data_IF_774195739608
#
_entry.id   IF_774195739608
#
_cell.length_a   1.000
_cell.length_b   1.000
_cell.length_c   1.000
_cell.angle_alpha   90.00
_cell.angle_beta   90.00
_cell.angle_gamma   90.00
#
_symmetry.space_group_name_H-M   'P 1'
#
loop_
_entity.id
_entity.type
_entity.pdbx_description
1 polymer ?
#
# COMPACT_ATOMS: atom_id res chain seq x y z
N UNK A 1 27.73 -8.41 -12.74
CA UNK A 1 27.86 -7.73 -11.35
C UNK A 1 26.47 -7.06 -11.07
N UNK A 2 25.36 -8.08 -10.91
CA UNK A 2 23.94 -7.30 -10.01
C UNK A 2 24.44 -7.25 -8.28
N UNK A 3 24.27 -5.57 -8.28
CA UNK A 3 24.28 -4.80 -6.97
C UNK A 3 22.44 -5.82 -6.90
N UNK A 4 22.65 -6.89 -5.95
CA UNK A 4 21.15 -7.28 -5.27
C UNK A 4 20.85 -6.02 -4.33
N UNK A 5 20.33 -4.97 -4.53
CA UNK A 5 19.69 -3.66 -4.12
C UNK A 5 18.63 -4.66 -3.16
N UNK A 6 19.13 -5.51 -1.95
CA UNK A 6 18.35 -6.09 -0.80
C UNK A 6 16.96 -4.90 -0.67
N UNK A 7 16.21 -4.86 -1.12
CA UNK A 7 15.06 -3.49 -0.73
C UNK A 7 14.62 -4.38 1.22
N UNK A 8 14.68 -3.55 1.61
CA UNK A 8 13.82 -3.68 2.90
C UNK A 8 12.68 -3.56 3.33
N UNK A 9 11.72 -4.66 3.02
CA UNK A 9 10.31 -4.41 3.26
C UNK A 9 10.11 -4.32 4.57
N UNK A 10 9.06 -3.15 5.17
CA UNK A 10 8.92 -3.28 6.45
C UNK A 10 7.08 -3.25 6.22
N UNK A 11 6.27 -4.75 7.13
CA UNK A 11 5.06 -4.45 6.85
C UNK A 11 4.40 -3.28 7.98
N UNK A 12 2.99 -2.25 6.88
CA UNK A 12 2.57 -1.06 7.33
C UNK A 12 1.11 -1.64 8.02
N UNK A 13 0.78 -2.76 7.13
CA UNK A 13 -0.53 -2.92 8.19
C UNK A 13 -1.07 -3.95 6.95
N UNK A 14 -2.24 -4.64 7.49
CA UNK A 14 -3.28 -5.30 6.79
C UNK A 14 -4.82 -4.48 6.36
N UNK A 15 -5.07 -4.61 5.41
CA UNK A 15 -6.62 -3.54 5.35
C UNK A 15 -7.06 -4.91 4.48
N UNK A 16 -8.73 -4.41 5.25
CA UNK A 16 -10.19 -5.31 4.37
C UNK A 16 -10.35 -4.96 3.19
N UNK A 17 -10.98 -5.14 2.09
CA UNK A 17 -11.37 -5.02 1.05
C UNK A 17 -11.88 -3.15 0.90
N UNK A 18 -12.22 -2.89 2.28
CA UNK A 18 -12.24 -1.16 1.68
C UNK A 18 -11.24 -0.21 2.22
N UNK A 19 -10.38 -0.97 2.70
CA UNK A 19 -9.39 -0.32 3.50
C UNK A 19 -9.31 -0.18 4.39
N UNK A 20 -9.95 -0.63 5.44
CA UNK A 20 -9.91 -0.32 6.79
C UNK A 20 -9.26 -1.39 7.78
N UNK A 21 -7.76 -0.32 8.31
CA UNK A 21 -7.13 -1.40 9.05
C UNK A 21 -7.68 -2.44 9.72
N UNK A 22 -6.86 -3.53 9.54
CA UNK A 22 -7.32 -4.88 10.47
C UNK A 22 -5.88 -4.86 11.38
N UNK A 23 -4.98 -4.69 10.51
CA UNK A 23 -3.64 -4.48 11.85
C UNK A 23 -2.77 -3.47 11.25
N UNK A 24 -2.00 -2.48 11.67
CA UNK A 24 -0.96 -1.59 11.55
C UNK A 24 0.03 -2.27 12.91
N UNK A 25 1.23 -1.45 12.21
CA UNK A 25 2.45 -1.13 12.96
C UNK A 25 2.42 0.05 13.70
N UNK A 26 2.30 0.24 14.93
CA UNK A 26 2.10 1.50 15.81
C UNK A 26 3.26 2.81 15.12
N UNK A 27 3.96 2.30 14.58
CA UNK A 27 5.15 3.34 14.44
C UNK A 27 5.48 3.72 12.98
N UNK A 28 4.40 3.19 12.13
CA UNK A 28 4.36 3.81 11.10
C UNK A 28 2.73 4.36 10.65
N UNK A 29 2.03 4.45 11.44
CA UNK A 29 0.54 5.08 11.41
C UNK A 29 0.57 6.24 10.55
N UNK A 30 1.42 6.94 10.19
CA UNK A 30 1.26 8.09 8.82
C UNK A 30 0.86 7.24 7.40
N UNK A 31 2.26 6.26 7.51
CA UNK A 31 1.66 5.19 6.19
C UNK A 31 0.67 4.60 6.01
N UNK A 32 0.40 3.82 6.97
CA UNK A 32 -1.10 3.35 7.14
C UNK A 32 -2.04 4.35 6.84
N UNK A 33 -2.37 5.40 7.07
CA UNK A 33 -3.73 6.51 6.94
C UNK A 33 -3.09 6.82 5.21
N UNK A 34 -2.15 7.02 4.48
CA UNK A 34 -1.89 7.14 3.13
C UNK A 34 -2.14 5.78 2.47
N UNK A 35 -2.04 4.49 3.07
CA UNK A 35 -2.47 3.29 2.63
C UNK A 35 -3.89 3.67 2.55
N UNK A 36 -5.06 3.73 3.41
CA UNK A 36 -6.42 3.39 3.74
C UNK A 36 -6.68 4.60 2.43
N UNK A 37 -6.31 6.05 2.35
CA UNK A 37 -6.65 7.53 1.53
C UNK A 37 -6.08 6.72 0.21
N UNK A 38 -5.08 6.04 -0.16
CA UNK A 38 -4.93 5.73 -1.25
C UNK A 38 -6.05 4.00 -2.07
N UNK A 39 -6.09 3.40 -1.30
CA UNK A 39 -7.19 2.50 -1.90
C UNK A 39 -8.68 2.91 -1.93
N UNK A 40 -8.72 3.94 -0.89
CA UNK A 40 -10.63 4.41 -0.98
C UNK A 40 -10.44 5.36 -2.27
N UNK A 41 -9.43 6.10 -2.55
CA UNK A 41 -9.37 7.11 -3.64
C UNK A 41 -9.26 5.92 -5.03
N UNK A 42 -8.86 4.80 -4.90
CA UNK A 42 -8.58 3.86 -6.29
C UNK A 42 -10.17 3.24 -6.19
N UNK A 43 -10.76 3.11 -5.21
CA UNK A 43 -11.87 2.74 -5.64
C UNK A 43 -12.84 3.30 -5.89
N UNK A 44 -12.94 4.68 -5.31
CA UNK A 44 -13.68 6.16 -5.98
C UNK A 44 -13.67 6.21 -7.81
N UNK A 45 -12.17 6.28 -7.89
CA UNK A 45 -11.75 6.30 -9.48
C UNK A 45 -12.16 4.89 -10.16
N UNK A 46 -12.46 3.73 -9.96
CA UNK A 46 -13.17 2.13 -10.38
C UNK A 46 -14.48 2.69 -10.70
N UNK A 47 -14.91 3.38 -10.29
CA UNK A 47 -16.49 3.44 -10.11
C UNK A 47 -16.88 4.80 -11.45
N UNK A 48 -15.80 5.46 -11.58
CA UNK A 48 -15.70 6.11 -12.58
C UNK A 48 -15.31 5.68 -14.35
N UNK A 49 -14.61 5.21 -13.72
CA UNK A 49 -13.92 5.04 -15.58
C UNK A 49 -13.80 3.38 -15.68
N UNK A 50 -14.43 2.45 -15.19
CA UNK A 50 -14.82 1.24 -15.12
C UNK A 50 -13.68 0.63 -15.40
N UNK A 51 -12.66 0.68 -14.47
CA UNK A 51 -11.52 0.07 -14.48
C UNK A 51 -11.02 -1.42 -14.01
N UNK A 52 -10.08 -2.01 -13.94
CA UNK A 52 -9.85 -3.17 -13.19
C UNK A 52 -9.22 -2.68 -11.74
N UNK A 53 -9.80 -3.16 -11.06
CA UNK A 53 -9.66 -3.57 -9.33
C UNK A 53 -8.13 -3.20 -9.02
N UNK A 54 -7.79 -2.47 -8.25
CA UNK A 54 -6.15 -2.21 -7.95
C UNK A 54 -5.65 -3.74 -7.98
N UNK A 55 -4.18 -3.83 -8.08
CA UNK A 55 -3.16 -5.19 -8.32
C UNK A 55 -2.69 -4.44 -7.01
N UNK A 56 -1.69 -3.28 -7.37
CA UNK A 56 -0.43 -2.92 -6.74
C UNK A 56 -1.09 -1.44 -6.86
N UNK A 57 -0.08 -0.44 -5.99
CA UNK A 57 0.03 1.04 -6.15
C UNK A 57 1.17 1.21 -5.01
N UNK A 58 2.22 2.16 -5.53
CA UNK A 58 3.21 2.27 -5.54
C UNK A 58 3.23 3.88 -4.64
N UNK A 59 3.79 4.32 -3.68
CA UNK A 59 3.76 5.71 -3.18
C UNK A 59 5.49 6.18 -2.92
N UNK A 60 5.45 7.27 -3.84
CA UNK A 60 6.97 7.03 -3.68
C UNK A 60 7.27 8.39 -2.71
N UNK A 61 8.39 8.41 -2.05
CA UNK A 61 8.53 9.71 -1.15
C UNK A 61 10.12 10.50 -1.69
N UNK A 62 9.93 11.17 -1.02
CA UNK A 62 11.28 12.17 -1.57
C UNK A 62 12.85 11.88 -1.07
N UNK A 63 12.57 11.34 0.12
CA UNK A 63 13.55 10.44 0.71
C UNK A 63 14.52 9.06 -0.12
N UNK A 64 13.75 8.75 -1.05
CA UNK A 64 13.67 7.34 -1.75
C UNK A 64 12.58 6.53 -1.12
N UNK A 65 12.46 6.23 -0.19
CA UNK A 65 11.43 5.39 0.00
C UNK A 65 10.36 5.51 -0.26
N UNK A 66 9.60 3.97 -0.27
CA UNK A 66 7.44 4.11 -0.76
C UNK A 66 7.15 3.39 -0.08
N UNK A 67 5.47 3.66 -0.07
CA UNK A 67 5.16 2.61 0.87
C UNK A 67 4.45 1.83 -0.72
N UNK A 68 4.65 0.59 -0.70
CA UNK A 68 3.72 -0.12 -1.71
C UNK A 68 2.68 -1.01 -0.77
N UNK A 69 1.44 -1.57 -1.73
CA UNK A 69 0.28 -1.85 -1.80
C UNK A 69 -0.24 -2.86 -2.45
N UNK A 70 -0.08 -4.20 -1.97
CA UNK A 70 -0.68 -5.36 -3.05
C UNK A 70 -1.81 -5.74 -2.50
N UNK A 71 -2.46 -5.67 -3.37
CA UNK A 71 -3.73 -6.77 -3.60
C UNK A 71 -3.61 -8.16 -2.78
N UNK A 72 -4.32 -8.64 -2.16
CA UNK A 72 -4.56 -10.11 -1.34
C UNK A 72 -5.54 -10.32 -1.43
N UNK A 73 -5.94 -11.87 -1.13
CA UNK A 73 -7.13 -12.24 -1.16
C UNK A 73 -8.74 -11.78 0.03
N UNK A 74 -7.72 -11.51 0.75
CA UNK A 74 -8.72 -10.97 2.47
C UNK A 74 -8.54 -9.79 2.03
N UNK A 75 -8.13 -8.72 1.19
CA UNK A 75 -8.55 -7.06 1.09
C UNK A 75 -7.19 -6.66 0.64
N UNK A 76 -6.02 -5.76 1.64
CA UNK A 76 -4.52 -5.20 1.27
C UNK A 76 -3.77 -5.49 2.15
N UNK A 77 -2.22 -5.74 1.48
CA UNK A 77 -1.42 -5.83 2.66
C UNK A 77 -0.40 -4.43 2.04
N UNK A 78 0.03 -3.82 2.59
CA UNK A 78 0.99 -2.65 2.91
C UNK A 78 2.31 -2.66 3.35
N UNK A 79 3.33 -2.19 2.58
CA UNK A 79 4.73 -2.13 2.84
C UNK A 79 5.57 -1.26 3.03
N UNK A 80 6.44 -0.43 3.84
CA UNK A 80 7.59 0.33 3.78
C UNK A 80 8.84 -0.34 2.76
N UNK A 81 9.14 0.67 1.70
CA UNK A 81 10.30 -0.34 1.16
C UNK A 81 11.26 0.89 0.94
N UNK A 82 12.29 -0.06 1.53
CA UNK A 82 13.89 1.16 1.95
C UNK A 82 14.64 0.67 0.83
#
# INVERSE_FOLDING_TARGET
MDLDNEVTLTCVGKFDHKGIPQITSPHLGLQAMVTFQTITLQQMISQLIHHEALQSARIRNKDGSAIRIDRHPQGFIAYLER
#
